data_IF_785107565661
#
_entry.id   IF_785107565661
#
_cell.length_a   1.000
_cell.length_b   1.000
_cell.length_c   1.000
_cell.angle_alpha   90.00
_cell.angle_beta   90.00
_cell.angle_gamma   90.00
#
_symmetry.space_group_name_H-M   'P 1'
#
loop_
_entity.id
_entity.type
_entity.pdbx_description
1 polymer ?
#
# COMPACT_ATOMS: atom_id res chain seq x y z
N UNK A 1 -17.02 14.48 -10.90
CA UNK A 1 -16.08 13.24 -10.54
C UNK A 1 -15.41 13.00 -9.23
N UNK A 2 -15.33 12.76 -8.54
CA UNK A 2 -14.74 12.84 -6.66
C UNK A 2 -13.48 12.53 -6.75
N UNK A 3 -12.53 13.23 -6.58
CA UNK A 3 -11.47 13.60 -6.65
C UNK A 3 -10.96 12.49 -5.00
N UNK A 4 -9.92 11.82 -5.40
CA UNK A 4 -9.33 10.84 -4.21
C UNK A 4 -7.66 11.04 -3.98
N UNK A 5 -7.68 11.83 -2.47
CA UNK A 5 -6.65 11.83 -1.40
C UNK A 5 -5.89 10.28 -1.58
N UNK A 6 -4.71 10.67 -1.89
CA UNK A 6 -3.81 9.40 -1.32
C UNK A 6 -2.21 9.76 -0.58
N UNK A 7 -2.24 9.00 0.23
CA UNK A 7 -0.42 9.64 0.75
C UNK A 7 0.69 9.20 -0.30
N UNK A 8 1.83 9.88 -0.55
CA UNK A 8 2.68 9.55 -1.24
C UNK A 8 3.21 8.42 -0.90
N UNK A 9 3.65 7.32 -1.28
CA UNK A 9 4.53 5.63 -1.03
C UNK A 9 5.56 5.52 -1.81
N UNK A 10 6.36 5.61 -0.81
CA UNK A 10 7.75 5.10 -1.12
C UNK A 10 8.33 3.65 -1.52
N UNK A 11 7.64 2.98 -2.51
CA UNK A 11 7.32 1.53 -2.37
C UNK A 11 8.84 0.55 -2.94
N UNK A 12 9.75 1.29 -3.29
CA UNK A 12 11.54 0.71 -4.14
C UNK A 12 11.31 -0.02 -2.78
N UNK A 13 11.10 -0.32 -1.59
CA UNK A 13 11.80 -1.31 -0.98
C UNK A 13 10.69 -2.50 -1.05
N UNK A 14 9.86 -2.44 -1.33
CA UNK A 14 8.56 -3.19 -1.59
C UNK A 14 9.10 -4.09 -2.91
N UNK A 15 9.66 -3.51 -3.75
CA UNK A 15 9.96 -3.93 -4.96
C UNK A 15 11.33 -5.06 -4.59
N UNK A 16 12.09 -4.49 -4.22
CA UNK A 16 13.17 -5.45 -3.68
C UNK A 16 12.71 -6.89 -3.67
N UNK A 17 11.94 -6.97 -2.69
CA UNK A 17 11.27 -8.14 -2.03
C UNK A 17 10.80 -9.25 -3.19
N UNK A 18 10.15 -8.69 -4.13
CA UNK A 18 9.43 -9.65 -5.24
C UNK A 18 10.88 -10.15 -6.06
N UNK A 19 11.72 -8.98 -6.42
CA UNK A 19 12.70 -9.86 -7.34
C UNK A 19 13.20 -11.03 -7.20
N UNK A 20 14.10 -11.84 -6.03
CA UNK A 20 14.43 -12.66 -5.35
C UNK A 20 13.26 -13.62 -5.11
N UNK A 21 12.15 -13.55 -5.27
CA UNK A 21 11.08 -14.27 -5.17
C UNK A 21 10.97 -14.95 -6.67
N UNK A 22 10.67 -14.02 -7.86
CA UNK A 22 10.22 -13.72 -9.28
C UNK A 22 11.64 -14.78 -10.01
N UNK A 23 12.72 -14.62 -9.41
CA UNK A 23 13.85 -15.37 -10.00
C UNK A 23 14.20 -16.33 -9.31
N UNK A 24 13.88 -16.51 -8.19
CA UNK A 24 13.54 -18.17 -7.58
C UNK A 24 12.65 -19.35 -8.16
N UNK A 25 11.64 -17.99 -9.03
CA UNK A 25 10.37 -19.12 -9.08
C UNK A 25 10.57 -19.46 -10.55
N UNK A 26 10.82 -18.19 -11.44
CA UNK A 26 11.53 -18.56 -13.03
C UNK A 26 12.59 -19.71 -12.92
N UNK A 27 14.37 -19.77 -12.03
CA UNK A 27 14.83 -20.83 -11.90
C UNK A 27 14.02 -22.37 -12.10
N UNK A 28 12.77 -22.46 -11.22
CA UNK A 28 12.27 -23.20 -10.93
C UNK A 28 11.43 -23.79 -12.03
N UNK A 29 10.76 -23.19 -12.88
CA UNK A 29 9.60 -23.35 -13.70
C UNK A 29 10.87 -23.83 -14.97
N UNK A 30 11.97 -22.70 -15.26
CA UNK A 30 12.96 -23.21 -16.62
C UNK A 30 14.02 -24.03 -16.30
N UNK A 31 14.38 -24.25 -14.98
CA UNK A 31 15.62 -25.41 -14.48
C UNK A 31 15.49 -26.49 -14.18
N UNK A 32 15.77 -27.55 -15.34
CA UNK A 32 14.98 -28.36 -15.42
C UNK A 32 15.84 -29.48 -13.97
N UNK A 33 16.86 -29.14 -13.57
CA UNK A 33 17.75 -29.40 -12.19
C UNK A 33 17.66 -28.94 -11.39
N UNK A 34 17.04 -28.07 -10.98
CA UNK A 34 16.28 -27.23 -9.76
C UNK A 34 14.73 -27.49 -9.96
N UNK A 35 13.54 -28.20 -10.50
CA UNK A 35 12.38 -28.44 -10.54
C UNK A 35 12.46 -29.84 -9.97
N UNK A 36 13.14 -31.14 -10.93
CA UNK A 36 12.95 -32.36 -10.54
C UNK A 36 12.82 -32.46 -8.80
N UNK A 37 14.30 -32.36 -8.17
CA UNK A 37 14.88 -32.26 -6.74
C UNK A 37 13.58 -31.48 -6.12
N UNK A 38 12.72 -29.95 -6.21
CA UNK A 38 11.51 -30.06 -5.51
C UNK A 38 10.48 -30.32 -5.81
N UNK A 39 9.76 -30.94 -7.03
CA UNK A 39 8.72 -31.85 -7.41
C UNK A 39 9.06 -33.16 -6.37
N UNK A 40 10.16 -33.46 -6.24
CA UNK A 40 10.14 -35.00 -5.44
C UNK A 40 9.71 -34.26 -4.69
N UNK A 41 10.42 -33.75 -3.68
CA UNK A 41 9.69 -32.93 -2.11
C UNK A 41 8.44 -32.53 -2.13
N UNK A 42 8.32 -31.88 -2.76
CA UNK A 42 6.68 -31.57 -2.99
C UNK A 42 5.44 -32.90 -2.97
N UNK A 43 5.98 -33.82 -4.19
CA UNK A 43 5.23 -35.03 -3.56
C UNK A 43 5.53 -35.83 -2.70
N UNK A 44 6.48 -35.87 -2.12
CA UNK A 44 6.79 -36.63 -0.62
C UNK A 44 6.04 -35.98 0.88
N UNK A 45 6.15 -34.52 0.49
CA UNK A 45 4.96 -34.00 1.49
C UNK A 45 3.63 -34.11 1.09
N UNK A 46 2.81 -34.32 -0.01
CA UNK A 46 1.44 -34.57 -0.39
C UNK A 46 1.35 -36.24 0.03
N UNK A 47 1.90 -36.85 0.14
CA UNK A 47 1.49 -38.73 -0.03
C UNK A 47 1.93 -38.65 0.94
N UNK A 48 2.30 -37.98 2.19
CA UNK A 48 1.48 -37.70 3.52
C UNK A 48 -0.18 -37.40 3.60
N UNK A 49 -0.98 -36.99 2.33
CA UNK A 49 -2.14 -37.52 2.29
C UNK A 49 -2.73 -38.00 2.33
N UNK A 50 -4.08 -38.57 2.56
CA UNK A 50 -5.07 -39.61 3.11
C UNK A 50 -4.51 -40.21 1.63
N UNK A 51 -4.81 -41.58 0.91
CA UNK A 51 -4.79 -42.37 -0.50
C UNK A 51 -6.24 -41.85 -0.70
N UNK A 52 -6.98 -41.34 -0.98
CA UNK A 52 -8.25 -41.05 -1.83
C UNK A 52 -7.92 -40.23 -2.39
N UNK A 53 -6.70 -39.31 -2.71
CA UNK A 53 -6.58 -38.22 -3.78
C UNK A 53 -5.33 -38.55 -4.94
N UNK A 54 -5.56 -40.10 -5.37
CA UNK A 54 -4.50 -40.38 -5.81
C UNK A 54 -4.50 -40.23 -7.65
N UNK A 55 -4.01 -39.14 -8.15
CA UNK A 55 -4.74 -38.60 -8.86
C UNK A 55 -3.28 -38.08 -9.56
N UNK A 56 -3.05 -38.47 -11.27
CA UNK A 56 -1.93 -37.64 -11.55
C UNK A 56 -1.51 -36.00 -11.14
N UNK A 57 -2.36 -35.63 -10.75
CA UNK A 57 -3.06 -34.35 -9.95
C UNK A 57 -1.78 -33.68 -9.35
N UNK A 58 -0.83 -34.77 -8.92
CA UNK A 58 0.30 -33.92 -7.91
C UNK A 58 1.33 -33.02 -9.10
N UNK A 59 1.28 -33.39 -10.51
CA UNK A 59 1.88 -32.99 -11.27
C UNK A 59 1.29 -31.40 -11.82
N UNK A 60 0.01 -31.67 -12.28
CA UNK A 60 -1.11 -30.10 -12.37
C UNK A 60 -0.85 -29.16 -11.23
N UNK A 61 -0.84 -30.06 -9.91
CA UNK A 61 -1.51 -28.84 -8.53
C UNK A 61 0.02 -28.62 -8.46
N UNK A 62 1.49 -29.10 -9.24
CA UNK A 62 2.39 -28.05 -8.42
C UNK A 62 2.81 -27.10 -9.60
N UNK A 63 2.07 -27.58 -10.94
CA UNK A 63 2.50 -26.56 -12.05
C UNK A 63 1.20 -25.36 -11.83
N UNK A 64 0.06 -25.95 -11.40
CA UNK A 64 -0.55 -24.33 -11.46
C UNK A 64 -0.59 -23.74 -9.92
N UNK A 65 0.74 -24.29 -8.66
CA UNK A 65 0.54 -23.47 -7.92
C UNK A 65 2.53 -22.70 -7.98
N UNK A 66 3.15 -23.14 -9.40
CA UNK A 66 4.24 -22.04 -8.99
C UNK A 66 3.84 -21.42 -10.39
N UNK A 67 2.24 -21.41 -10.93
CA UNK A 67 1.62 -20.53 -11.92
C UNK A 67 1.30 -18.99 -11.02
N UNK A 68 0.31 -19.67 -10.26
CA UNK A 68 -0.27 -18.93 -9.48
C UNK A 68 0.82 -17.99 -8.69
N UNK A 69 2.34 -18.65 -7.73
CA UNK A 69 3.33 -17.85 -7.57
C UNK A 69 4.07 -16.83 -8.26
N UNK A 70 4.15 -17.48 -9.54
CA UNK A 70 4.31 -16.45 -10.63
C UNK A 70 3.63 -15.04 -11.42
N UNK A 71 2.05 -15.44 -11.08
CA UNK A 71 1.24 -14.32 -11.59
C UNK A 71 1.71 -13.17 -10.20
N UNK A 72 1.33 -13.67 -9.27
CA UNK A 72 1.80 -12.61 -7.36
C UNK A 72 3.10 -12.06 -7.76
N UNK A 73 3.98 -12.84 -8.53
CA UNK A 73 5.41 -12.18 -8.53
C UNK A 73 5.53 -11.06 -9.56
N UNK A 74 4.37 -11.44 -10.34
CA UNK A 74 4.49 -10.38 -11.65
C UNK A 74 3.52 -9.35 -11.81
N UNK A 75 1.97 -9.68 -11.04
CA UNK A 75 1.17 -8.28 -11.09
C UNK A 75 1.21 -8.04 -9.86
N UNK A 76 2.13 -7.71 -8.60
CA UNK A 76 2.08 -6.89 -7.39
C UNK A 76 3.11 -6.07 -8.00
N UNK A 77 4.57 -6.43 -8.63
CA UNK A 77 5.35 -5.30 -9.17
C UNK A 77 4.56 -4.53 -10.00
N UNK A 78 4.22 -5.19 -11.48
CA UNK A 78 3.66 -4.43 -12.01
C UNK A 78 2.65 -3.01 -11.46
N UNK A 79 1.92 -3.29 -10.82
CA UNK A 79 0.92 -2.54 -10.19
C UNK A 79 1.63 -1.72 -8.90
N UNK A 80 2.68 -2.09 -8.31
CA UNK A 80 3.57 -0.83 -7.47
C UNK A 80 4.58 -0.18 -8.81
N UNK A 81 4.89 -0.59 -9.32
CA UNK A 81 5.69 0.01 -10.91
C UNK A 81 4.74 1.75 -11.44
N UNK A 82 3.44 0.67 -11.69
CA UNK A 82 2.39 1.85 -12.13
C UNK A 82 2.06 2.80 -11.22
N UNK A 83 1.87 2.63 -10.14
CA UNK A 83 1.64 3.81 -8.92
C UNK A 83 2.74 4.63 -8.82
N UNK A 84 3.89 4.02 -8.55
CA UNK A 84 5.25 5.12 -8.86
C UNK A 84 4.98 6.21 -10.05
N UNK A 85 4.94 5.01 -10.97
CA UNK A 85 4.76 6.44 -12.42
C UNK A 85 3.69 7.54 -12.25
N UNK A 86 2.82 6.90 -11.68
CA UNK A 86 1.32 7.88 -11.71
C UNK A 86 2.06 9.26 -10.49
N UNK A 87 2.38 8.95 -9.38
CA UNK A 87 2.94 9.53 -8.43
C UNK A 87 3.86 10.15 -8.87
N UNK A 88 5.18 9.75 -9.53
CA UNK A 88 5.76 10.50 -10.19
C UNK A 88 5.35 11.93 -11.28
N UNK A 89 4.59 10.87 -12.36
CA UNK A 89 3.87 12.10 -12.79
C UNK A 89 3.47 13.37 -12.34
N UNK A 90 2.67 13.12 -11.14
CA UNK A 90 1.21 14.02 -10.26
C UNK A 90 2.93 15.06 -9.22
N UNK A 91 3.93 14.35 -8.82
CA UNK A 91 4.84 15.70 -8.90
C UNK A 91 5.47 16.40 -9.47
N UNK A 92 5.65 16.04 -10.66
CA UNK A 92 5.79 16.60 -11.82
C UNK A 92 4.81 17.89 -12.80
N UNK A 93 3.96 17.58 -11.69
CA UNK A 93 2.46 18.01 -12.69
C UNK A 93 2.21 19.01 -11.81
N UNK A 94 0.91 19.38 -11.46
CA UNK A 94 0.18 20.71 -10.85
C UNK A 94 0.12 20.03 -9.42
N UNK A 95 0.89 21.21 -8.66
CA UNK A 95 0.86 21.56 -7.24
C UNK A 95 -0.26 22.45 -6.93
N UNK A 96 -1.24 21.47 -5.75
CA UNK A 96 -1.92 22.27 -5.28
C UNK A 96 -2.22 22.10 -3.37
N UNK A 97 -3.03 23.80 -3.32
CA UNK A 97 -3.32 23.26 -1.52
C UNK A 97 -4.05 23.19 -0.94
N UNK A 98 -3.88 22.54 -0.32
CA UNK A 98 -4.53 21.62 0.55
C UNK A 98 -4.77 22.29 2.14
N UNK A 99 -5.76 22.50 2.03
CA UNK A 99 -6.19 24.00 3.59
C UNK A 99 -6.78 22.75 4.77
N UNK A 100 -5.70 22.16 5.58
CA UNK A 100 -6.99 21.81 6.80
C UNK A 100 -8.06 22.17 7.01
N UNK A 101 -9.20 20.98 7.06
CA UNK A 101 -10.70 22.08 7.78
C UNK A 101 -10.74 20.97 8.98
N UNK A 102 -10.64 19.84 9.14
CA UNK A 102 -11.45 19.31 10.40
C UNK A 102 -10.57 17.81 10.40
N UNK A 103 -10.62 17.18 11.88
CA UNK A 103 -10.49 15.62 11.73
C UNK A 103 -11.44 14.83 12.83
N UNK A 104 -10.98 13.74 12.48
CA UNK A 104 -12.53 12.87 13.45
C UNK A 104 -11.04 11.46 13.65
N UNK A 105 -11.27 10.74 14.93
CA UNK A 105 -10.62 9.39 15.20
C UNK A 105 -11.67 8.59 14.60
N UNK A 106 -10.95 7.75 14.29
CA UNK A 106 -11.93 6.35 13.64
C UNK A 106 -11.60 5.01 14.05
N UNK A 107 -12.45 4.41 14.50
CA UNK A 107 -12.14 3.05 15.22
C UNK A 107 -12.18 2.20 13.81
N UNK A 108 -10.93 1.46 13.03
CA UNK A 108 -10.57 0.54 12.27
C UNK A 108 -10.58 -0.79 12.68
N UNK A 109 -11.79 -1.51 12.99
CA UNK A 109 -10.93 -3.26 12.94
C UNK A 109 -11.00 -3.76 11.81
N UNK A 110 -9.75 -4.64 12.00
CA UNK A 110 -8.65 -5.48 11.31
C UNK A 110 -8.44 -6.68 12.04
N UNK A 111 -8.31 -8.04 11.24
CA UNK A 111 -7.87 -8.94 11.79
C UNK A 111 -8.36 -9.57 13.61
N UNK A 112 -9.48 -8.86 13.97
CA UNK A 112 -9.86 -9.01 15.21
C UNK A 112 -9.11 -7.70 15.71
N UNK A 113 -8.27 -6.78 15.78
CA UNK A 113 -7.42 -5.88 16.63
C UNK A 113 -9.16 -4.53 15.90
N UNK A 114 -9.05 -3.97 17.19
CA UNK A 114 -9.46 -2.33 16.65
C UNK A 114 -8.55 -1.45 16.90
N UNK A 115 -8.16 -0.92 16.09
CA UNK A 115 -6.83 0.41 16.25
C UNK A 115 -7.78 2.10 15.37
N UNK A 116 -7.34 2.77 16.21
CA UNK A 116 -7.93 4.59 16.51
C UNK A 116 -7.00 4.94 15.08
N UNK A 117 -7.36 5.71 13.92
CA UNK A 117 -6.80 6.06 13.11
C UNK A 117 -7.63 7.36 13.12
N UNK A 118 -6.29 8.31 12.50
CA UNK A 118 -7.02 10.07 12.48
C UNK A 118 -7.70 10.07 11.19
N UNK A 119 -8.92 10.50 10.54
CA UNK A 119 -9.52 10.98 9.28
C UNK A 119 -8.61 12.73 9.83
N UNK A 120 -7.92 13.14 8.38
CA UNK A 120 -8.21 14.45 8.24
C UNK A 120 -8.91 15.26 6.74
N UNK A 121 -9.55 15.89 6.84
CA UNK A 121 -10.55 16.48 6.00
C UNK A 121 -9.64 17.45 5.23
N UNK A 122 -9.21 17.89 4.35
CA UNK A 122 -8.89 19.28 3.62
C UNK A 122 -9.59 20.09 2.66
N UNK A 123 -9.55 21.14 2.45
CA UNK A 123 -10.37 22.10 1.28
C UNK A 123 -9.19 22.15 0.02
N UNK A 124 -10.05 22.22 -0.49
CA UNK A 124 -9.24 22.51 -1.91
C UNK A 124 -10.55 23.01 -3.28
N UNK A 125 -10.63 24.28 -3.64
CA UNK A 125 -11.80 24.69 -4.65
C UNK A 125 -13.33 24.59 -4.08
N UNK A 126 -13.62 24.43 -3.14
CA UNK A 126 -14.89 24.31 -2.57
C UNK A 126 -14.76 23.01 -2.60
N UNK A 127 -14.08 21.83 -2.42
CA UNK A 127 -14.41 20.57 -2.77
C UNK A 127 -13.74 20.40 -1.44
N UNK A 128 -14.22 18.98 -0.22
CA UNK A 128 -13.65 18.71 1.22
C UNK A 128 -12.93 17.05 0.34
N UNK A 129 -11.78 17.06 0.54
CA UNK A 129 -10.94 15.75 0.57
C UNK A 129 -10.73 15.25 2.06
N UNK A 130 -10.94 13.88 1.88
CA UNK A 130 -10.42 13.00 3.15
C UNK A 130 -9.31 11.94 3.27
N UNK A 131 -8.72 11.88 4.18
CA UNK A 131 -7.64 10.80 4.18
C UNK A 131 -7.35 10.29 5.40
N UNK A 132 -7.59 9.00 5.62
CA UNK A 132 -7.39 8.51 6.73
C UNK A 132 -5.92 8.14 7.28
N UNK A 133 -5.37 8.22 8.50
CA UNK A 133 -3.27 8.04 8.47
C UNK A 133 -3.52 7.22 9.89
N UNK A 134 -3.23 6.24 9.67
CA UNK A 134 -2.74 5.37 11.01
C UNK A 134 -1.95 5.71 12.00
N UNK A 135 -0.62 6.38 11.63
CA UNK A 135 0.64 6.89 12.21
C UNK A 135 0.32 8.29 12.80
N UNK A 136 -0.81 9.33 12.48
CA UNK A 136 -1.13 9.95 12.90
C UNK A 136 -0.80 10.14 14.59
N UNK A 137 -0.44 10.85 15.38
CA UNK A 137 -0.39 10.40 16.72
C UNK A 137 -1.63 11.52 17.47
N UNK A 138 -2.51 10.98 18.07
CA UNK A 138 -3.73 11.33 18.11
C UNK A 138 -4.17 12.63 19.07
N UNK A 139 -3.38 12.51 20.33
CA UNK A 139 -2.94 13.52 21.07
C UNK A 139 -2.35 15.03 20.41
N UNK A 140 -1.05 14.82 19.73
CA UNK A 140 -0.86 15.91 18.93
C UNK A 140 -2.01 16.73 17.80
N UNK A 141 -2.41 15.93 17.38
CA UNK A 141 -3.59 16.04 16.00
C UNK A 141 -4.69 16.77 16.71
N UNK A 142 -5.22 16.67 18.30
CA UNK A 142 -5.97 16.89 18.70
C UNK A 142 -5.90 18.16 19.24
N UNK A 143 -4.21 18.30 19.79
CA UNK A 143 -4.10 19.33 20.29
C UNK A 143 -3.53 20.93 19.41
N UNK A 144 -3.28 20.34 17.78
CA UNK A 144 -3.26 21.09 16.52
C UNK A 144 -4.47 21.86 16.68
N UNK A 145 -5.56 21.08 16.50
CA UNK A 145 -6.89 21.67 15.80
C UNK A 145 -7.76 22.47 17.30
N UNK A 146 -7.43 21.94 18.27
CA UNK A 146 -7.60 22.85 19.34
C UNK A 146 -7.02 23.95 19.89
N UNK A 147 -5.85 24.73 19.27
CA UNK A 147 -4.80 25.29 19.76
C UNK A 147 -4.98 26.34 18.39
N UNK A 148 -5.49 26.31 17.68
CA UNK A 148 -5.03 26.73 16.11
C UNK A 148 -6.47 27.03 15.40
N UNK A 149 -6.65 27.71 14.49
CA UNK A 149 -7.36 27.86 13.48
C UNK A 149 -6.93 27.12 11.91
N UNK A 150 -6.99 26.02 12.03
CA UNK A 150 -6.61 24.65 11.10
C UNK A 150 -6.44 25.35 9.44
N UNK A 151 -7.40 26.43 9.59
CA UNK A 151 -7.65 26.84 7.67
C UNK A 151 -6.39 28.00 7.31
N UNK A 152 -5.73 28.73 8.62
CA UNK A 152 -4.50 29.24 8.41
C UNK A 152 -3.04 28.35 7.78
N UNK A 153 -3.68 26.47 7.81
CA UNK A 153 -2.18 26.27 7.50
C UNK A 153 -2.67 25.06 6.70
N UNK A 154 -1.52 24.76 5.69
CA UNK A 154 -1.61 23.49 4.60
C UNK A 154 -0.90 22.94 4.04
N UNK A 155 -0.93 22.17 3.53
CA UNK A 155 0.11 20.88 2.94
C UNK A 155 0.23 21.18 1.58
N UNK A 156 1.13 20.72 0.89
CA UNK A 156 1.39 20.68 -0.68
C UNK A 156 0.52 19.05 -1.18
N UNK A 157 0.05 19.83 -1.77
CA UNK A 157 -0.82 18.29 -2.56
C UNK A 157 -0.26 18.27 -4.29
N UNK A 158 -0.23 16.79 -4.83
CA UNK A 158 0.07 16.73 -5.65
C UNK A 158 -0.85 15.90 -6.70
N UNK A 159 -1.46 17.02 -7.83
CA UNK A 159 -2.41 16.09 -8.57
C UNK A 159 -2.14 15.38 -9.72
N UNK A 160 -2.80 14.70 -9.89
CA UNK A 160 -2.90 13.70 -11.46
C UNK A 160 -3.92 13.26 -11.61
N UNK A 161 -4.64 13.78 -12.52
CA UNK A 161 -6.31 13.60 -13.47
C UNK A 161 -7.19 14.12 -12.03
N UNK A 162 -7.94 12.85 -11.49
CA UNK A 162 -8.40 12.22 -10.49
C UNK A 162 -7.86 11.94 -8.59
N UNK A 163 -6.96 11.91 -8.81
CA UNK A 163 -5.76 11.78 -8.09
C UNK A 163 -5.18 12.83 -7.19
N UNK A 164 -5.30 13.30 -5.90
CA UNK A 164 -3.85 13.78 -5.40
C UNK A 164 -3.23 12.95 -4.68
N UNK A 165 -1.84 13.28 -4.55
CA UNK A 165 -1.11 12.51 -3.44
C UNK A 165 -0.21 14.04 -2.60
N UNK A 166 -0.24 13.66 -1.23
CA UNK A 166 0.15 14.32 -0.48
C UNK A 166 1.23 13.49 0.60
N UNK A 167 2.26 14.05 1.21
CA UNK A 167 3.68 13.60 1.58
C UNK A 167 2.85 13.73 3.08
N UNK A 168 3.14 12.31 4.00
CA UNK A 168 2.53 11.95 5.14
C UNK A 168 3.45 12.97 6.10
N UNK A 169 4.94 12.92 5.88
CA UNK A 169 5.61 13.81 6.21
C UNK A 169 5.45 15.27 6.96
N UNK A 170 5.20 15.76 5.88
CA UNK A 170 4.43 17.57 5.38
C UNK A 170 3.70 17.35 6.33
N UNK A 171 2.51 16.53 6.76
CA UNK A 171 1.51 16.76 7.32
C UNK A 171 1.83 16.32 8.74
N UNK A 172 2.41 15.40 9.34
CA UNK A 172 2.99 15.33 10.70
C UNK A 172 3.93 16.57 10.80
N UNK A 173 4.33 16.86 10.24
CA UNK A 173 5.60 18.55 10.47
C UNK A 173 4.78 19.33 10.64
N UNK A 174 3.66 19.97 9.81
CA UNK A 174 2.54 20.99 10.53
C UNK A 174 1.58 20.44 11.55
N UNK A 175 1.50 19.44 11.94
CA UNK A 175 1.13 19.30 13.38
C UNK A 175 2.07 19.30 14.51
N UNK A 176 2.83 18.69 14.18
CA UNK A 176 4.28 18.63 15.63
C UNK A 176 4.47 19.99 15.92
N UNK A 177 4.74 20.82 14.63
CA UNK A 177 5.40 21.98 14.89
C UNK A 177 4.20 23.03 15.64
N UNK A 178 2.84 22.69 15.58
CA UNK A 178 1.99 23.89 15.65
C UNK A 178 0.82 23.25 16.43
N UNK A 179 1.57 22.04 17.34
CA UNK A 179 0.67 21.49 18.40
C UNK A 179 0.49 22.24 19.77
N UNK A 180 1.34 22.96 19.96
CA UNK A 180 2.38 23.73 21.06
C UNK A 180 1.44 24.97 21.24
N UNK A 181 1.10 25.45 20.94
CA UNK A 181 0.80 27.16 20.13
C UNK A 181 -0.50 27.62 21.64
#
# INVERSE_FOLDING_TARGET
MQKELRFKTNNFLSLIGFIPTAITTAILIFGQEAYVPLYRRFKTALSNFPDNYRFDTDHLFFISFCIFVLIVCVYNPIKIISGMIKQKAAINGEQIELTFIDYRPVKITKDNRTETHIKLTFGHNDELLTITDPFLPIYQTEKFFENNDPTEFSVTGYMHRDTIYVDQNDIEYVINENHRG
#
